data_IF_469739114390
#
_entry.id   IF_469739114390
#
_cell.length_a   1.000
_cell.length_b   1.000
_cell.length_c   1.000
_cell.angle_alpha   90.00
_cell.angle_beta   90.00
_cell.angle_gamma   90.00
#
_symmetry.space_group_name_H-M   'P 1'
#
loop_
_entity.id
_entity.type
_entity.pdbx_description
1 polymer ?
#
# COMPACT_ATOMS: atom_id res chain seq x y z
N UNK A 1 6.10 22.65 -7.28
CA UNK A 1 5.67 21.37 -6.52
C UNK A 1 6.13 20.14 -7.11
N UNK A 2 6.84 19.32 -6.86
CA UNK A 2 7.36 17.61 -7.60
C UNK A 2 6.15 17.23 -8.08
N UNK A 3 5.66 16.68 -8.84
CA UNK A 3 4.29 16.15 -9.11
C UNK A 3 4.51 14.29 -8.56
N UNK A 4 3.24 13.90 -8.02
CA UNK A 4 3.64 12.60 -8.10
C UNK A 4 3.33 12.36 -9.18
N UNK A 5 4.16 10.81 -9.29
CA UNK A 5 5.02 10.29 -11.15
C UNK A 5 3.82 8.83 -10.52
N UNK A 6 2.75 8.30 -11.69
CA UNK A 6 1.81 7.52 -11.59
C UNK A 6 2.09 6.54 -12.73
N UNK A 7 2.14 5.35 -12.42
CA UNK A 7 1.88 4.28 -13.73
C UNK A 7 1.19 3.66 -13.30
N UNK A 8 -0.71 3.11 -14.55
CA UNK A 8 -1.38 3.08 -14.52
C UNK A 8 -1.28 1.44 -15.34
N UNK A 9 -1.48 0.41 -14.80
CA UNK A 9 -1.68 -1.04 -15.17
C UNK A 9 -2.82 -1.82 -15.35
N UNK A 10 -3.85 -1.52 -16.33
CA UNK A 10 -5.12 -2.24 -16.45
C UNK A 10 -5.44 -2.91 -17.90
N UNK A 11 -5.35 -3.95 -18.12
CA UNK A 11 -5.94 -4.71 -19.56
C UNK A 11 -6.92 -4.29 -19.93
N UNK A 12 -8.16 -3.73 -20.03
CA UNK A 12 -9.06 -2.50 -20.25
C UNK A 12 -8.65 -1.67 -20.84
N UNK A 13 -8.42 -1.02 -21.56
CA UNK A 13 -7.81 -0.35 -22.48
C UNK A 13 -8.74 0.75 -22.52
N UNK A 14 -10.40 1.32 -22.73
CA UNK A 14 -11.32 2.06 -22.67
C UNK A 14 -10.90 2.86 -21.08
N UNK A 15 -10.83 1.72 -20.10
CA UNK A 15 -10.92 1.92 -18.45
C UNK A 15 -9.50 2.63 -18.44
N UNK A 16 -8.69 2.01 -18.57
CA UNK A 16 -7.52 2.65 -18.27
C UNK A 16 -7.00 3.98 -19.09
N UNK A 17 -7.74 4.16 -20.33
CA UNK A 17 -7.82 5.61 -20.64
C UNK A 17 -8.35 6.69 -20.34
N UNK A 18 -9.53 6.56 -20.17
CA UNK A 18 -10.51 7.12 -19.01
C UNK A 18 -9.96 7.89 -17.52
N UNK A 19 -9.33 6.48 -17.01
CA UNK A 19 -8.43 7.11 -15.74
C UNK A 19 -7.27 7.88 -15.49
N UNK A 20 -6.86 7.61 -16.97
CA UNK A 20 -5.80 8.23 -17.27
C UNK A 20 -5.64 9.92 -17.63
N UNK A 21 -7.18 10.20 -18.60
CA UNK A 21 -7.66 11.72 -18.65
C UNK A 21 -8.52 11.84 -17.00
N UNK A 22 -8.85 11.35 -16.45
CA UNK A 22 -9.17 11.76 -15.10
C UNK A 22 -8.03 12.28 -14.11
N UNK A 23 -6.80 11.63 -13.90
CA UNK A 23 -5.47 11.45 -13.36
C UNK A 23 -5.10 12.87 -13.83
N UNK A 24 -4.92 13.11 -15.21
CA UNK A 24 -4.61 14.48 -16.13
C UNK A 24 -4.92 15.39 -15.74
N UNK A 25 -6.26 15.46 -15.62
CA UNK A 25 -6.81 16.44 -14.74
C UNK A 25 -6.64 17.68 -13.16
N UNK A 26 -5.56 16.55 -12.13
CA UNK A 26 -5.04 17.34 -11.10
C UNK A 26 -3.71 17.48 -11.76
N UNK A 27 -3.90 19.09 -11.20
CA UNK A 27 -2.28 19.57 -11.30
C UNK A 27 -0.92 18.72 -10.50
N UNK A 28 -1.36 18.11 -9.72
CA UNK A 28 -0.18 17.72 -8.92
C UNK A 28 -0.14 16.03 -8.97
N UNK A 29 -0.77 15.64 -10.29
CA UNK A 29 -0.42 14.32 -10.56
C UNK A 29 0.32 14.18 -12.23
N UNK A 30 1.03 13.06 -12.67
CA UNK A 30 1.79 13.07 -13.52
C UNK A 30 1.41 11.51 -13.91
N UNK A 31 1.15 11.39 -15.35
CA UNK A 31 0.89 9.74 -15.41
C UNK A 31 1.92 9.87 -16.75
N UNK A 32 3.33 8.56 -15.94
CA UNK A 32 4.36 8.63 -16.45
C UNK A 32 4.73 7.42 -17.36
N UNK A 33 3.61 6.49 -17.19
CA UNK A 33 3.07 5.37 -18.46
C UNK A 33 1.96 4.42 -18.54
N UNK A 34 1.30 3.99 -19.15
CA UNK A 34 0.76 2.76 -19.16
C UNK A 34 1.02 1.63 -19.71
N UNK A 35 0.63 0.38 -18.84
CA UNK A 35 0.96 -1.03 -19.33
C UNK A 35 -0.59 -1.97 -19.37
N UNK A 36 -0.82 -2.69 -19.60
CA UNK A 36 -1.86 -3.86 -20.31
C UNK A 36 -1.61 -5.06 -19.88
N UNK A 37 -0.62 -5.31 -19.71
CA UNK A 37 0.23 -6.75 -18.69
C UNK A 37 1.01 -6.61 -17.82
N UNK A 38 1.37 -7.61 -16.98
CA UNK A 38 2.19 -7.87 -15.34
C UNK A 38 4.07 -7.35 -16.29
N UNK A 39 4.18 -8.42 -17.26
CA UNK A 39 5.83 -7.95 -17.79
C UNK A 39 5.65 -6.49 -18.65
N UNK A 40 4.57 -5.97 -18.88
CA UNK A 40 4.88 -4.47 -19.48
C UNK A 40 4.98 -3.73 -18.44
N UNK A 41 4.49 -3.62 -17.05
CA UNK A 41 4.23 -3.07 -16.27
C UNK A 41 5.58 -3.22 -15.41
N UNK A 42 6.25 -4.56 -15.25
CA UNK A 42 7.69 -4.67 -14.75
C UNK A 42 8.55 -3.87 -15.50
N UNK A 43 8.58 -4.08 -16.62
CA UNK A 43 9.22 -2.98 -17.47
C UNK A 43 9.52 -1.63 -17.09
N UNK A 44 7.85 -1.34 -17.00
CA UNK A 44 8.67 0.46 -16.81
C UNK A 44 8.27 0.70 -15.34
N UNK A 45 7.55 -0.37 -14.43
CA UNK A 45 8.07 0.31 -12.99
C UNK A 45 10.09 0.42 -12.71
N UNK A 46 10.86 -0.52 -13.47
CA UNK A 46 12.39 -0.65 -13.47
C UNK A 46 13.27 0.46 -14.07
N UNK A 47 12.35 1.04 -15.47
CA UNK A 47 12.53 2.30 -16.11
C UNK A 47 12.43 3.49 -15.50
N UNK A 48 10.49 3.58 -15.01
CA UNK A 48 10.43 4.76 -14.56
C UNK A 48 10.31 5.29 -13.06
N UNK A 49 10.64 4.15 -12.51
CA UNK A 49 10.58 4.47 -11.14
C UNK A 49 9.63 5.40 -10.45
N UNK A 50 8.07 4.41 -10.90
CA UNK A 50 7.10 5.58 -10.81
C UNK A 50 6.56 5.55 -9.06
N UNK A 51 6.50 6.77 -8.75
CA UNK A 51 5.75 7.31 -6.93
C UNK A 51 4.42 6.20 -6.64
N UNK A 52 3.56 6.43 -7.27
CA UNK A 52 2.44 5.01 -7.39
C UNK A 52 1.91 4.36 -8.55
N UNK A 53 1.70 3.38 -8.08
CA UNK A 53 1.31 2.35 -9.29
C UNK A 53 -0.11 2.24 -9.18
N UNK A 54 -0.84 2.19 -9.91
CA UNK A 54 -2.16 2.02 -9.87
C UNK A 54 -2.84 0.69 -10.56
N UNK A 55 -3.07 -0.89 -10.11
CA UNK A 55 -2.89 -1.86 -10.67
C UNK A 55 -3.82 -2.82 -10.33
N UNK A 56 -4.62 -2.73 -11.46
CA UNK A 56 -5.58 -3.94 -11.60
C UNK A 56 -5.44 -5.25 -10.94
N UNK A 57 -6.43 -5.93 -10.64
CA UNK A 57 -5.71 -7.42 -10.33
C UNK A 57 -6.30 -8.13 -11.41
N UNK A 58 -7.15 -8.08 -12.56
CA UNK A 58 -7.48 -8.87 -13.60
C UNK A 58 -6.34 -8.38 -14.66
N UNK A 59 -5.42 -9.10 -14.44
CA UNK A 59 -4.37 -9.20 -15.86
C UNK A 59 -3.96 -10.01 -17.00
N UNK A 60 -3.54 -10.12 -18.16
CA UNK A 60 -3.86 -11.66 -19.07
C UNK A 60 -2.04 -11.92 -18.17
N UNK A 61 -2.57 -13.52 -18.09
CA UNK A 61 -1.15 -14.63 -17.71
C UNK A 61 -0.83 -14.59 -16.26
N UNK A 62 -0.52 -13.10 -15.48
CA UNK A 62 -0.75 -13.62 -13.89
C UNK A 62 -1.63 -12.36 -13.18
N UNK A 63 -2.32 -12.31 -12.21
CA UNK A 63 -3.14 -11.42 -11.63
C UNK A 63 -2.42 -10.28 -11.38
N UNK A 64 -2.71 -9.38 -11.20
CA UNK A 64 -2.09 -8.47 -10.14
C UNK A 64 -1.35 -8.79 -8.79
N UNK A 65 -2.31 -9.18 -7.74
CA UNK A 65 -1.61 -9.43 -6.74
C UNK A 65 -0.82 -10.42 -6.91
N UNK A 66 -0.78 -11.16 -7.61
CA UNK A 66 0.59 -12.23 -7.77
C UNK A 66 1.77 -11.84 -8.42
N UNK A 67 1.66 -10.72 -8.98
CA UNK A 67 2.73 -9.45 -9.16
C UNK A 67 3.21 -8.84 -8.33
N UNK A 68 2.61 -8.62 -7.31
CA UNK A 68 3.23 -7.64 -6.30
C UNK A 68 4.59 -7.73 -5.99
N UNK A 69 5.48 -9.09 -5.69
CA UNK A 69 6.60 -9.37 -5.21
C UNK A 69 7.38 -8.94 -6.13
N UNK A 70 6.97 -9.32 -7.50
CA UNK A 70 7.64 -8.54 -8.27
C UNK A 70 8.04 -7.14 -8.69
N UNK A 71 6.91 -6.61 -8.46
CA UNK A 71 6.95 -4.73 -8.39
C UNK A 71 7.66 -4.40 -7.92
N UNK A 72 7.47 -5.07 -6.35
CA UNK A 72 8.32 -4.39 -5.22
C UNK A 72 9.77 -4.57 -5.22
N UNK A 73 10.41 -5.56 -5.99
CA UNK A 73 11.76 -6.24 -6.35
C UNK A 73 11.81 -4.87 -7.18
N UNK A 74 11.18 -4.80 -8.41
CA UNK A 74 11.19 -3.85 -9.36
C UNK A 74 11.99 -2.31 -9.48
N UNK A 75 10.43 -1.68 -8.23
CA UNK A 75 10.67 -0.11 -7.74
C UNK A 75 10.44 -0.55 -6.27
N UNK A 76 11.23 -0.70 -5.30
CA UNK A 76 10.64 -0.85 -3.96
C UNK A 76 10.47 0.17 -3.23
N UNK A 77 10.62 1.31 -3.86
CA UNK A 77 9.93 3.18 -3.40
C UNK A 77 8.67 3.71 -3.80
N UNK A 78 7.60 2.32 -4.42
CA UNK A 78 6.96 2.79 -5.16
C UNK A 78 5.64 2.27 -4.20
N UNK A 79 4.85 3.05 -4.23
CA UNK A 79 3.37 2.50 -3.55
C UNK A 79 2.25 2.03 -4.50
N UNK A 80 1.74 0.80 -3.85
CA UNK A 80 1.06 -0.25 -4.69
C UNK A 80 -0.34 0.10 -4.43
N UNK A 81 -1.38 0.67 -4.96
CA UNK A 81 -2.85 0.29 -4.96
C UNK A 81 -3.55 -0.18 -5.79
N UNK A 82 -4.17 -1.35 -5.33
CA UNK A 82 -4.99 -2.19 -6.35
C UNK A 82 -6.17 -1.29 -6.37
N UNK A 83 -6.42 -1.31 -7.86
CA UNK A 83 -7.70 -0.72 -8.49
C UNK A 83 -8.60 -1.54 -9.35
N UNK A 84 -9.50 -2.02 -9.00
CA UNK A 84 -10.55 -3.70 -9.26
C UNK A 84 -11.64 -3.63 -9.32
N UNK A 85 -12.56 -4.42 -9.36
CA UNK A 85 -13.75 -4.52 -9.94
C UNK A 85 -14.48 -5.72 -8.86
N UNK A 86 -13.84 -6.46 -8.03
CA UNK A 86 -13.37 -7.62 -6.80
C UNK A 86 -13.79 -7.01 -5.48
N UNK A 87 -14.95 -6.94 -5.14
CA UNK A 87 -14.85 -6.96 -3.34
C UNK A 87 -14.90 -8.59 -2.63
N UNK A 88 -13.88 -8.79 -3.18
CA UNK A 88 -13.63 -10.27 -2.61
C UNK A 88 -12.75 -10.40 -1.42
N UNK A 89 -13.02 -11.04 -0.21
CA UNK A 89 -12.49 -10.63 1.58
C UNK A 89 -10.96 -11.51 1.18
N UNK A 90 -11.24 -12.34 0.33
CA UNK A 90 -9.42 -13.51 0.08
C UNK A 90 -8.77 -12.16 -0.93
N UNK A 91 -9.31 -11.19 -1.90
CA UNK A 91 -8.34 -10.29 -2.26
C UNK A 91 -8.22 -9.73 -2.02
N UNK A 92 -8.56 -9.07 -1.21
CA UNK A 92 -8.04 -7.34 -0.74
C UNK A 92 -6.67 -8.28 0.73
N UNK A 93 -7.61 -9.55 1.65
CA UNK A 93 -6.52 -9.70 2.36
C UNK A 93 -5.17 -9.71 1.60
N UNK A 94 -5.11 -11.14 0.37
CA UNK A 94 -3.84 -11.30 0.00
C UNK A 94 -3.04 -10.14 -1.14
N UNK A 95 -3.86 -8.76 -1.53
CA UNK A 95 -3.19 -7.64 -2.04
C UNK A 95 -2.42 -7.22 -0.99
N UNK A 96 -3.23 -6.98 0.63
CA UNK A 96 -2.26 -6.34 1.39
C UNK A 96 -1.62 -7.54 2.09
N UNK A 97 -1.25 -8.82 2.26
CA UNK A 97 0.14 -9.44 2.44
C UNK A 97 1.24 -9.15 1.38
N UNK A 98 0.87 -9.31 0.71
CA UNK A 98 1.97 -8.89 -0.48
C UNK A 98 2.33 -7.72 -0.34
N UNK A 99 1.37 -6.78 0.26
CA UNK A 99 2.31 -5.53 -0.21
C UNK A 99 1.66 -4.14 -0.29
N UNK A 100 0.20 -4.60 -0.88
CA UNK A 100 -0.16 -3.36 -1.72
C UNK A 100 -0.65 -2.28 -0.30
N UNK A 101 -0.42 -1.06 -0.51
CA UNK A 101 -0.72 0.09 0.78
C UNK A 101 -1.77 0.77 0.06
N UNK A 102 -2.52 -0.22 -0.53
CA UNK A 102 -4.27 0.53 -1.04
C UNK A 102 -4.60 -0.57 -1.62
N UNK A 103 -6.23 -0.36 -1.56
CA UNK A 103 -7.19 -1.32 -2.75
C UNK A 103 -8.45 -0.36 -2.86
N UNK A 104 -8.91 0.03 -3.87
CA UNK A 104 -10.14 0.72 -4.43
C UNK A 104 -10.93 0.13 -5.35
N UNK A 105 -11.64 0.24 -5.61
CA UNK A 105 -12.98 -0.52 -6.75
C UNK A 105 -12.84 0.84 -7.42
N UNK A 106 -12.93 0.25 -8.25
CA UNK A 106 -13.24 0.36 -9.99
C UNK A 106 -14.35 1.20 -10.14
N UNK A 107 -15.46 1.43 -9.02
CA UNK A 107 -16.49 2.02 -8.96
C UNK A 107 -16.07 3.42 -8.20
N UNK A 108 -15.27 3.42 -7.57
CA UNK A 108 -14.89 4.74 -6.68
C UNK A 108 -14.74 5.73 -7.20
N UNK A 109 -15.46 6.68 -6.55
CA UNK A 109 -15.78 8.49 -6.99
C UNK A 109 -14.15 8.83 -7.69
N UNK A 110 -14.39 9.50 -8.26
CA UNK A 110 -13.23 10.78 -8.71
C UNK A 110 -12.45 11.28 -7.84
N UNK A 111 -13.35 11.91 -6.95
CA UNK A 111 -12.48 12.53 -5.79
C UNK A 111 -11.84 11.86 -4.59
N UNK A 112 -12.64 10.21 -4.20
CA UNK A 112 -12.44 9.29 -3.47
C UNK A 112 -11.16 8.59 -4.09
N UNK A 113 -10.56 8.37 -5.17
CA UNK A 113 -9.61 8.02 -6.23
C UNK A 113 -8.44 8.72 -6.03
N UNK A 114 -8.70 10.36 -6.26
CA UNK A 114 -7.33 11.03 -6.45
C UNK A 114 -7.11 11.50 -5.13
N UNK A 115 -7.45 11.62 -3.81
CA UNK A 115 -7.68 11.57 -2.21
C UNK A 115 -6.98 10.40 -1.90
N UNK A 116 -7.29 9.02 -2.57
CA UNK A 116 -6.61 7.69 -2.12
C UNK A 116 -5.16 8.30 -2.50
N UNK A 117 -4.95 8.26 -3.89
CA UNK A 117 -3.24 8.24 -4.32
C UNK A 117 -2.59 9.61 -4.08
N UNK A 118 -2.98 10.33 -2.63
CA UNK A 118 -2.42 11.74 -2.23
C UNK A 118 -1.66 10.69 -1.05
N UNK A 119 -2.96 10.34 -0.25
CA UNK A 119 -2.86 9.39 1.06
C UNK A 119 -1.84 8.67 1.23
N UNK A 120 -2.04 7.43 -0.16
CA UNK A 120 -1.05 6.77 0.27
C UNK A 120 0.30 6.99 -0.64
N UNK A 121 0.79 8.02 -1.48
CA UNK A 121 2.13 8.57 -1.31
C UNK A 121 2.97 9.48 -0.33
N UNK A 122 1.41 9.77 0.84
CA UNK A 122 2.34 10.20 1.70
C UNK A 122 1.90 8.89 2.59
N UNK A 123 2.20 7.97 2.84
CA UNK A 123 2.37 6.65 3.61
C UNK A 123 1.24 6.32 4.47
N UNK A 124 -0.09 6.64 4.38
CA UNK A 124 -1.07 6.02 4.59
C UNK A 124 -1.90 5.07 4.00
N UNK A 125 -2.50 4.04 4.83
CA UNK A 125 -3.50 2.60 3.80
C UNK A 125 -4.81 3.28 3.34
N UNK A 126 -4.62 3.23 2.19
CA UNK A 126 -6.26 3.68 1.44
C UNK A 126 -7.07 1.78 1.29
N UNK A 127 -7.96 2.10 1.88
CA UNK A 127 -9.25 1.23 1.58
C UNK A 127 -10.30 1.76 1.31
N UNK A 128 -11.10 1.47 0.40
CA UNK A 128 -12.54 2.10 0.29
C UNK A 128 -13.49 1.69 1.38
N UNK A 129 -14.47 2.35 1.62
CA UNK A 129 -15.43 2.48 2.70
C UNK A 129 -16.08 0.91 3.03
N UNK A 130 -16.47 0.46 1.54
CA UNK A 130 -17.02 -0.83 1.48
C UNK A 130 -16.52 -1.94 1.84
N UNK A 131 -15.09 -1.83 1.65
CA UNK A 131 -14.11 -3.03 1.93
C UNK A 131 -13.53 -2.79 3.33
N UNK A 132 -13.72 -1.87 4.28
CA UNK A 132 -13.05 -1.51 5.23
C UNK A 132 -14.14 -2.48 6.46
N UNK A 133 -14.90 -2.16 6.27
CA UNK A 133 -15.83 -3.43 7.23
C UNK A 133 -15.92 -4.68 6.80
N UNK A 134 -15.56 -5.16 5.83
CA UNK A 134 -14.94 -6.89 5.04
C UNK A 134 -14.08 -7.05 6.04
N UNK A 135 -12.95 -6.00 5.96
CA UNK A 135 -11.62 -6.10 6.44
C UNK A 135 -11.71 -6.33 7.80
N UNK A 136 -12.50 -5.46 8.63
CA UNK A 136 -12.33 -5.65 10.41
C UNK A 136 -13.30 -6.51 10.56
N UNK A 137 -14.31 -7.15 9.72
CA UNK A 137 -15.05 -8.66 10.13
C UNK A 137 -13.74 -9.97 9.89
N UNK A 138 -13.37 -10.25 9.02
CA UNK A 138 -12.06 -10.96 8.56
C UNK A 138 -10.77 -11.21 9.53
N UNK A 139 -10.53 -10.21 10.00
CA UNK A 139 -9.73 -9.94 11.65
C UNK A 139 -10.47 -10.56 12.48
N UNK A 140 -11.61 -10.30 12.84
CA UNK A 140 -12.60 -11.43 13.59
C UNK A 140 -12.97 -12.49 13.76
N UNK A 141 -12.70 -12.74 12.55
CA UNK A 141 -12.97 -14.36 12.24
C UNK A 141 -11.62 -15.21 12.24
N UNK A 142 -10.80 -14.36 11.76
CA UNK A 142 -9.03 -14.86 11.14
C UNK A 142 -8.15 -14.94 12.86
N UNK A 143 -8.64 -14.91 14.36
CA UNK A 143 -7.65 -15.22 15.14
C UNK A 143 -7.25 -16.46 15.57
N UNK A 144 -7.27 -17.28 14.51
CA UNK A 144 -7.09 -18.72 14.54
C UNK A 144 -6.03 -19.27 13.40
N UNK A 145 -4.62 -18.23 13.18
CA UNK A 145 -3.69 -18.72 12.24
C UNK A 145 -2.52 -18.49 13.87
N UNK A 146 -2.30 -20.25 14.14
CA UNK A 146 -1.28 -21.04 14.71
C UNK A 146 0.04 -20.24 14.21
N UNK A 147 0.78 -19.07 13.75
CA UNK A 147 1.93 -18.81 13.85
C UNK A 147 3.05 -19.37 15.02
N UNK A 148 3.38 -20.19 15.37
CA UNK A 148 4.48 -20.63 16.54
C UNK A 148 5.32 -18.93 16.62
N UNK A 149 5.40 -18.99 17.86
CA UNK A 149 6.36 -18.08 18.27
C UNK A 149 8.09 -18.33 18.19
N UNK A 150 8.89 -17.88 16.51
CA UNK A 150 9.84 -17.89 17.07
C UNK A 150 10.72 -17.29 17.96
N UNK A 151 11.62 -17.57 18.49
CA UNK A 151 12.02 -17.53 19.73
C UNK A 151 13.52 -16.29 19.45
N UNK A 152 12.82 -15.36 19.03
CA UNK A 152 13.88 -13.94 18.97
C UNK A 152 13.02 -13.33 18.19
N UNK A 153 12.53 -11.78 19.49
CA UNK A 153 11.74 -11.29 18.88
C UNK A 153 11.91 -9.97 18.00
N UNK A 154 11.92 -10.31 16.60
CA UNK A 154 11.92 -9.25 15.76
C UNK A 154 12.07 -8.09 16.09
N UNK A 155 10.97 -7.50 17.29
CA UNK A 155 11.01 -6.21 17.81
C UNK A 155 12.21 -5.73 18.36
N UNK A 156 13.46 -6.72 18.79
CA UNK A 156 14.51 -6.39 19.77
C UNK A 156 15.65 -5.97 18.58
N UNK A 157 15.00 -5.74 17.19
CA UNK A 157 15.59 -5.22 16.05
C UNK A 157 15.57 -3.39 15.81
N UNK A 158 14.31 -3.41 16.45
CA UNK A 158 14.31 -2.17 16.24
C UNK A 158 14.22 -0.90 17.52
N UNK A 159 15.12 0.45 17.08
CA UNK A 159 14.96 1.54 17.30
C UNK A 159 14.36 2.26 18.80
N UNK A 160 13.98 2.75 20.18
CA UNK A 160 12.91 3.03 20.53
C UNK A 160 12.19 4.15 19.88
N UNK A 161 12.15 4.42 18.61
CA UNK A 161 12.22 5.90 18.20
C UNK A 161 11.09 4.49 16.91
N UNK A 162 11.49 3.96 16.39
CA UNK A 162 10.93 3.05 15.66
C UNK A 162 9.70 2.28 16.87
N UNK A 163 10.03 1.61 17.72
CA UNK A 163 9.08 0.70 18.46
C UNK A 163 7.75 2.15 18.52
N UNK A 164 8.42 3.03 18.89
CA UNK A 164 7.40 4.58 19.15
C UNK A 164 6.17 4.57 18.03
N UNK A 165 7.32 4.67 16.47
CA UNK A 165 6.58 4.67 15.52
C UNK A 165 5.51 3.58 15.21
N UNK A 166 5.99 2.26 15.22
CA UNK A 166 5.00 1.02 15.26
C UNK A 166 4.00 0.85 16.36
N UNK A 167 4.05 1.35 17.54
CA UNK A 167 2.82 1.53 18.25
C UNK A 167 1.56 3.00 17.92
N UNK A 168 2.24 4.06 17.38
CA UNK A 168 1.35 4.94 16.59
C UNK A 168 0.77 4.46 15.12
N UNK A 169 1.60 3.75 14.44
CA UNK A 169 0.76 3.19 13.05
C UNK A 169 -0.24 1.74 13.76
N UNK A 170 0.04 1.19 14.86
CA UNK A 170 -0.86 -0.16 15.50
C UNK A 170 -2.17 0.35 15.45
N UNK A 171 -2.43 1.76 16.36
CA UNK A 171 -3.35 2.66 16.72
C UNK A 171 -4.25 3.21 15.44
N UNK A 172 -3.12 3.15 13.84
CA UNK A 172 -3.92 3.68 12.64
C UNK A 172 -3.93 5.12 12.70
N UNK A 173 -2.59 5.60 13.40
CA UNK A 173 -2.03 7.18 13.03
C UNK A 173 -1.54 7.43 12.03
N UNK A 174 -2.13 8.64 11.29
CA UNK A 174 -1.16 8.85 10.18
C UNK A 174 0.24 9.32 10.30
N UNK A 175 1.02 9.67 9.37
CA UNK A 175 2.60 10.11 9.14
C UNK A 175 2.29 11.71 9.99
N UNK A 176 1.01 12.19 9.69
CA UNK A 176 1.58 13.52 10.34
C UNK A 176 0.99 13.41 11.73
N UNK A 177 0.23 12.63 12.22
CA UNK A 177 -0.21 12.67 13.24
C UNK A 177 1.05 11.98 14.28
N UNK A 178 1.49 11.03 13.47
CA UNK A 178 2.82 10.17 14.21
C UNK A 178 4.05 11.84 14.11
N UNK A 179 4.08 12.55 13.34
CA UNK A 179 5.23 13.38 13.59
C UNK A 179 4.88 14.26 14.62
N UNK A 180 3.51 14.77 14.49
CA UNK A 180 3.64 15.61 16.10
C UNK A 180 3.78 15.18 16.94
N UNK A 181 3.11 13.74 17.46
CA UNK A 181 3.16 12.98 18.66
C UNK A 181 4.56 12.76 18.66
N UNK A 182 5.36 12.19 18.10
CA UNK A 182 6.60 12.46 18.02
C UNK A 182 7.86 13.62 17.99
N UNK A 183 7.09 14.59 17.82
CA UNK A 183 8.09 16.16 17.53
C UNK A 183 9.25 16.53 16.57
N UNK A 184 8.91 15.48 15.36
CA UNK A 184 9.24 15.35 14.34
C UNK A 184 8.88 15.57 13.16
N UNK A 185 9.76 15.85 11.89
CA UNK A 185 9.29 16.16 10.87
C UNK A 185 8.91 15.07 9.99
N UNK A 186 7.55 15.19 9.00
CA UNK A 186 6.49 14.38 8.32
C UNK A 186 7.56 13.02 7.94
N UNK A 187 8.52 13.93 6.84
CA UNK A 187 9.48 13.36 5.88
C UNK A 187 10.29 12.04 7.11
N UNK A 188 10.73 12.85 7.91
CA UNK A 188 11.61 11.77 9.01
C UNK A 188 10.61 10.45 9.70
N UNK A 189 9.41 10.60 9.50
CA UNK A 189 8.20 9.61 9.91
C UNK A 189 8.09 8.35 8.60
N UNK A 190 8.35 9.24 7.59
CA UNK A 190 8.85 8.13 6.61
C UNK A 190 10.01 7.35 6.20
N UNK A 191 10.93 8.05 6.92
CA UNK A 191 12.02 7.38 6.57
C UNK A 191 12.32 6.05 7.63
N UNK A 192 11.15 6.64 9.16
CA UNK A 192 11.39 5.40 9.92
C UNK A 192 10.42 4.36 9.61
N UNK A 193 9.20 4.62 8.98
CA UNK A 193 8.46 3.38 8.42
C UNK A 193 9.11 2.83 7.24
N UNK A 194 10.16 3.06 6.17
CA UNK A 194 10.59 2.54 5.49
C UNK A 194 11.56 1.48 6.12
N UNK A 195 12.35 2.13 7.58
CA UNK A 195 13.84 1.54 7.96
C UNK A 195 12.94 0.14 9.03
N UNK A 196 11.73 0.55 8.80
CA UNK A 196 10.79 -0.90 9.91
C UNK A 196 10.35 -1.68 9.16
N UNK A 197 10.13 -1.47 7.60
CA UNK A 197 9.48 -1.98 6.64
C UNK A 197 10.98 -3.17 6.34
N UNK A 198 12.07 -2.36 6.39
CA UNK A 198 13.26 -2.99 5.80
C UNK A 198 13.48 -4.20 6.85
N UNK A 199 13.63 -4.03 8.31
CA UNK A 199 13.98 -4.37 9.27
C UNK A 199 13.31 -5.47 10.16
N UNK A 200 12.14 -5.57 9.39
CA UNK A 200 11.03 -6.81 9.99
C UNK A 200 10.89 -7.34 8.67
N UNK A 201 11.58 -7.08 7.53
CA UNK A 201 11.09 -7.60 6.45
C UNK A 201 9.66 -8.08 5.89
N UNK A 202 8.92 -6.41 6.22
CA UNK A 202 8.00 -6.04 5.70
C UNK A 202 7.51 -5.02 4.59
N UNK A 203 6.23 -5.18 3.77
CA UNK A 203 6.15 -4.47 2.61
C UNK A 203 5.18 -3.58 2.63
N UNK A 204 4.40 -3.86 3.95
CA UNK A 204 3.06 -2.14 3.25
C UNK A 204 2.77 -2.05 5.43
N UNK A 205 2.55 -0.89 5.64
CA UNK A 205 1.98 -0.31 7.01
C UNK A 205 1.12 -1.16 7.69
N UNK A 206 0.43 -1.93 7.23
CA UNK A 206 -1.15 -2.90 7.31
C UNK A 206 0.08 -3.94 7.96
N UNK A 207 1.10 -4.84 7.62
CA UNK A 207 1.58 -5.77 8.27
C UNK A 207 2.50 -5.07 9.40
N UNK A 208 2.83 -3.99 9.80
CA UNK A 208 3.15 -3.37 10.60
C UNK A 208 2.66 -3.23 11.83
N UNK A 209 0.97 -2.99 11.51
CA UNK A 209 0.01 -2.57 12.66
C UNK A 209 -0.43 -4.01 12.51
N UNK A 210 -0.26 -4.92 11.91
CA UNK A 210 -1.05 -6.76 12.21
C UNK A 210 0.61 -7.08 13.21
N UNK A 211 1.77 -6.76 12.80
CA UNK A 211 3.19 -7.43 13.42
C UNK A 211 3.19 -6.95 14.98
N UNK A 212 2.79 -5.28 15.01
CA UNK A 212 2.43 -5.09 16.59
C UNK A 212 1.95 -5.56 17.63
N UNK A 213 0.36 -5.75 17.24
CA UNK A 213 -0.46 -6.71 17.75
C UNK A 213 -0.12 -8.12 18.22
N UNK A 214 0.42 -9.04 17.27
CA UNK A 214 0.51 -10.14 17.46
C UNK A 214 1.88 -10.41 17.97
N UNK A 215 2.98 -9.05 18.04
CA UNK A 215 3.97 -9.06 19.58
C UNK A 215 3.86 -7.96 20.47
N UNK A 216 2.54 -7.91 20.85
CA UNK A 216 2.03 -7.14 22.08
C UNK A 216 2.48 -5.74 22.23
N UNK A 217 3.10 -5.16 21.42
CA UNK A 217 3.81 -4.30 21.28
C UNK A 217 2.38 -2.89 21.85
N UNK A 218 1.27 -3.23 21.52
CA UNK A 218 -0.07 -2.24 21.86
C UNK A 218 0.16 -2.80 23.49
N UNK A 219 0.46 -1.98 24.22
CA UNK A 219 -0.19 -1.90 25.87
C UNK A 219 -0.61 -0.32 26.18
#
# INVERSE_FOLDING_TARGET
LEKIRILVVDDHTLFRRGLIALISQASDFEVVGEAGDAIEALRLCKSLKPDVILLDNHLPGASGIQSLPDIFHASPDSTVIMLTVSEDEADLIQALQNGAQGYLLKTSEKDELLLGIRKAFAGESVISKELTHKLVSAFKTGAKHEGKPSNTSLAATLSPREIDTVRLIAVGSSNKEIARQLGIAETTVKIHVQHILRKLSLTSRVQVAVFANAEGIIS
#
